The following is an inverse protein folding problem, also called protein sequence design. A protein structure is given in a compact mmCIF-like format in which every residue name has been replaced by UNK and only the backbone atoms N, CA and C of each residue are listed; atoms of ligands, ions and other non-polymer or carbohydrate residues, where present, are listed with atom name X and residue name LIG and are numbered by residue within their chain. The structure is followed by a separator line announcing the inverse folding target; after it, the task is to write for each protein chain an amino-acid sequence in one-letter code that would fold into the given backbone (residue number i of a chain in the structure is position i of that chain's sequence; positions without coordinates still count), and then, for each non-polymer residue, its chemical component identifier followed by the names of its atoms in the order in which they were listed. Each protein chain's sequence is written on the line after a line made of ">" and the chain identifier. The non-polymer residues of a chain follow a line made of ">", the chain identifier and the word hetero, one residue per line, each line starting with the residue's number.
data_IF_815084250109
#
_entry.id   IF_815084250109
#
_cell.length_a   1.000
_cell.length_b   1.000
_cell.length_c   1.000
_cell.angle_alpha   90.00
_cell.angle_beta   90.00
_cell.angle_gamma   90.00
#
_symmetry.space_group_name_H-M   'P 1'
#
loop_
_entity.id
_entity.type
_entity.pdbx_description
1 polymer ?
#
# COMPACT_ATOMS: atom_id res chain seq x y z
N UNK A 1 1.31 -9.63 25.33
CA UNK A 1 2.77 -9.64 25.40
C UNK A 1 2.72 -11.23 25.32
N UNK A 2 2.44 -12.24 24.28
CA UNK A 2 2.93 -13.40 24.22
C UNK A 2 3.68 -13.07 22.73
N UNK A 3 5.11 -13.93 22.76
CA UNK A 3 6.01 -14.37 21.13
C UNK A 3 5.64 -15.37 20.84
N UNK A 4 5.39 -15.40 19.06
CA UNK A 4 5.17 -16.35 18.66
C UNK A 4 5.36 -18.02 18.65
N UNK A 5 6.15 -18.28 19.33
CA UNK A 5 7.09 -19.60 19.89
C UNK A 5 7.44 -19.58 20.63
N UNK A 6 5.97 -20.69 21.90
CA UNK A 6 6.69 -21.94 22.63
C UNK A 6 5.89 -22.40 23.37
N UNK A 7 5.32 -23.16 23.16
CA UNK A 7 4.05 -24.05 23.44
C UNK A 7 5.07 -25.01 24.57
N UNK A 8 4.91 -25.23 25.86
CA UNK A 8 5.39 -25.84 27.07
C UNK A 8 6.55 -25.61 28.10
N UNK A 9 6.10 -24.43 28.90
CA UNK A 9 6.52 -25.50 30.37
C UNK A 9 5.92 -24.02 31.13
N UNK A 10 5.49 -24.15 32.53
CA UNK A 10 5.95 -23.78 34.33
C UNK A 10 5.30 -22.50 34.27
N UNK A 11 4.11 -23.02 35.14
CA UNK A 11 3.67 -22.08 36.23
C UNK A 11 4.73 -21.09 36.89
N UNK A 12 4.37 -19.91 37.54
CA UNK A 12 4.65 -19.12 38.53
C UNK A 12 4.07 -17.55 38.35
N UNK A 13 2.85 -17.33 39.47
CA UNK A 13 2.42 -16.22 39.97
C UNK A 13 3.10 -15.07 40.86
N UNK A 14 3.26 -14.04 40.26
CA UNK A 14 3.37 -12.66 41.45
C UNK A 14 2.26 -11.54 40.73
N UNK A 15 1.98 -10.66 41.61
CA UNK A 15 1.03 -9.79 41.75
C UNK A 15 1.29 -8.56 41.17
N UNK A 16 0.31 -7.83 40.78
CA UNK A 16 0.55 -6.25 40.76
C UNK A 16 1.09 -5.36 40.41
N UNK A 17 0.50 -3.89 39.70
CA UNK A 17 0.17 -3.01 40.42
C UNK A 17 -0.80 -1.91 39.39
N UNK A 18 -1.94 -1.55 39.38
CA UNK A 18 -2.56 -0.61 38.79
C UNK A 18 -1.73 0.84 38.48
N UNK A 19 -1.93 1.42 37.00
CA UNK A 19 -2.54 3.09 37.07
C UNK A 19 -3.24 3.24 36.02
N UNK A 20 -4.22 3.51 35.98
CA UNK A 20 -5.54 3.86 35.02
C UNK A 20 -5.16 5.64 35.07
N UNK A 21 -5.09 6.33 34.17
CA UNK A 21 -5.28 7.72 33.64
C UNK A 21 -6.02 7.83 33.08
N UNK A 22 -7.13 7.79 32.63
CA UNK A 22 -8.20 8.46 31.72
C UNK A 22 -8.33 9.54 31.24
N UNK A 23 -8.15 9.53 29.78
CA UNK A 23 -8.32 10.70 29.05
C UNK A 23 -9.37 10.51 27.95
N UNK A 24 -10.45 11.31 28.28
CA UNK A 24 -11.92 11.91 27.69
C UNK A 24 -11.87 12.22 26.36
N UNK A 25 -12.32 11.66 25.17
CA UNK A 25 -12.36 12.46 23.81
C UNK A 25 -13.79 12.36 23.62
N UNK A 26 -14.60 13.12 23.78
CA UNK A 26 -16.48 13.42 23.48
C UNK A 26 -16.39 13.40 21.99
N UNK A 27 -17.44 12.53 21.32
CA UNK A 27 -17.80 12.69 20.09
C UNK A 27 -18.43 14.31 20.21
N UNK A 28 -18.54 15.11 18.83
CA UNK A 28 -19.09 16.11 18.67
C UNK A 28 -19.57 15.46 17.14
N UNK A 29 -21.09 15.57 17.28
CA UNK A 29 -21.58 15.08 15.91
C UNK A 29 -21.19 16.18 14.51
N UNK A 30 -21.66 15.83 13.48
CA UNK A 30 -22.05 16.49 12.32
C UNK A 30 -23.21 16.78 12.24
N UNK A 31 -23.22 18.04 12.07
CA UNK A 31 -24.59 18.89 11.54
C UNK A 31 -24.27 19.05 10.24
N UNK A 32 -25.48 18.38 9.48
CA UNK A 32 -25.52 19.04 7.87
C UNK A 32 -25.92 20.54 7.99
N UNK A 33 -24.99 20.98 7.16
CA UNK A 33 -25.49 22.06 6.39
C UNK A 33 -25.58 22.01 4.80
N UNK A 34 -26.93 21.94 4.46
CA UNK A 34 -27.35 21.89 3.35
C UNK A 34 -27.04 23.17 2.56
N UNK A 35 -26.07 23.18 1.41
CA UNK A 35 -26.00 24.73 0.74
C UNK A 35 -26.55 23.78 -0.42
N UNK A 36 -27.65 24.47 -1.46
CA UNK A 36 -28.45 24.31 -2.55
C UNK A 36 -27.41 24.68 -3.65
N UNK A 37 -27.50 24.04 -4.92
CA UNK A 37 -26.84 24.41 -5.97
C UNK A 37 -27.18 25.26 -6.69
N UNK A 38 -25.97 26.37 -7.49
CA UNK A 38 -26.25 27.31 -8.09
C UNK A 38 -25.62 26.63 -9.26
N UNK A 39 -26.99 27.01 -10.25
CA UNK A 39 -26.44 26.58 -11.68
C UNK A 39 -25.71 27.42 -12.45
N UNK A 40 -24.72 26.90 -12.90
CA UNK A 40 -23.81 27.58 -14.01
C UNK A 40 -23.07 27.24 -14.80
N UNK A 41 -23.65 26.87 -16.21
CA UNK A 41 -22.55 26.55 -17.33
C UNK A 41 -22.04 25.57 -17.67
N UNK A 42 -22.27 24.70 -18.76
CA UNK A 42 -22.14 23.41 -18.41
C UNK A 42 -20.65 22.79 -19.01
N UNK A 43 -19.35 22.59 -18.16
CA UNK A 43 -18.48 21.46 -19.09
C UNK A 43 -18.62 20.39 -19.64
N UNK A 44 -18.34 20.26 -20.83
CA UNK A 44 -18.79 19.05 -21.76
C UNK A 44 -18.76 17.74 -21.18
N UNK A 45 -18.80 16.72 -21.44
CA UNK A 45 -19.52 15.16 -21.17
C UNK A 45 -17.70 14.77 -20.67
N UNK A 46 -16.54 15.00 -22.15
CA UNK A 46 -15.67 14.81 -22.00
C UNK A 46 -14.56 15.52 -20.69
N UNK A 47 -15.01 16.69 -20.41
CA UNK A 47 -14.31 17.44 -19.35
C UNK A 47 -14.72 17.22 -17.88
N UNK A 48 -15.92 16.46 -18.32
CA UNK A 48 -16.58 15.75 -16.78
C UNK A 48 -15.97 14.96 -16.45
N UNK A 49 -15.93 14.14 -17.54
CA UNK A 49 -15.63 12.54 -17.23
C UNK A 49 -13.38 12.74 -16.89
N UNK A 50 -12.94 13.66 -17.69
CA UNK A 50 -11.88 14.01 -16.91
C UNK A 50 -11.50 14.41 -15.59
N UNK A 51 -12.41 15.30 -15.25
CA UNK A 51 -12.37 16.09 -13.91
C UNK A 51 -12.98 14.76 -12.69
N UNK A 52 -13.77 14.02 -13.28
CA UNK A 52 -14.46 12.55 -12.59
C UNK A 52 -13.35 11.81 -12.10
N UNK A 53 -12.62 11.48 -12.97
CA UNK A 53 -11.11 10.64 -13.14
C UNK A 53 -10.18 11.40 -12.27
N UNK A 54 -9.96 12.59 -12.82
CA UNK A 54 -9.10 13.46 -11.79
C UNK A 54 -9.28 13.78 -10.39
N UNK A 55 -10.83 12.92 -10.02
CA UNK A 55 -11.05 13.42 -8.55
C UNK A 55 -10.94 11.94 -8.12
N UNK A 56 -11.57 10.78 -8.35
CA UNK A 56 -11.44 9.59 -7.89
C UNK A 56 -10.37 9.52 -7.54
N UNK A 57 -9.94 9.30 -6.16
CA UNK A 57 -8.75 8.16 -5.42
C UNK A 57 -8.55 6.67 -5.77
N UNK A 58 -7.75 6.43 -6.01
CA UNK A 58 -7.39 4.88 -6.88
C UNK A 58 -6.98 4.33 -5.66
N UNK A 59 -8.15 2.91 -5.58
CA UNK A 59 -8.27 2.32 -4.84
C UNK A 59 -7.51 0.81 -4.96
N UNK A 60 -6.20 0.62 -4.53
CA UNK A 60 -5.61 -1.13 -4.45
C UNK A 60 -6.25 -1.65 -3.17
N UNK A 61 -6.60 -2.70 -3.96
CA UNK A 61 -7.15 -3.90 -2.64
C UNK A 61 -6.06 -4.99 -3.01
N UNK A 62 -5.65 -5.44 -1.51
CA UNK A 62 -4.19 -6.85 -1.82
C UNK A 62 -5.03 -7.42 -1.28
N UNK A 63 -5.37 -8.94 -2.24
CA UNK A 63 -5.49 -10.46 -1.49
C UNK A 63 -5.06 -11.52 -1.86
N UNK A 64 -4.49 -12.12 -0.67
CA UNK A 64 -3.77 -13.15 -0.34
C UNK A 64 -3.06 -14.07 0.99
N UNK A 65 -1.83 -14.11 0.83
CA UNK A 65 -1.08 -14.62 2.24
C UNK A 65 -0.68 -13.64 3.13
N UNK A 66 0.71 -14.27 3.57
CA UNK A 66 1.32 -13.61 4.58
C UNK A 66 2.32 -12.39 3.95
N UNK A 67 2.73 -12.96 2.48
CA UNK A 67 3.10 -12.19 1.97
C UNK A 67 2.33 -11.11 1.48
N UNK A 68 1.53 -10.98 1.10
CA UNK A 68 0.12 -10.10 0.84
C UNK A 68 0.26 -9.19 2.58
N UNK A 69 0.39 -9.70 3.28
CA UNK A 69 0.04 -9.41 4.59
C UNK A 69 1.16 -8.42 5.09
N UNK A 70 2.47 -8.21 4.24
CA UNK A 70 4.29 -7.65 4.69
C UNK A 70 4.13 -8.42 5.95
N UNK A 71 4.49 -9.60 6.19
CA UNK A 71 4.56 -10.27 7.45
C UNK A 71 6.37 -10.26 7.74
N UNK A 72 7.03 -10.49 8.19
CA UNK A 72 8.27 -10.81 9.23
C UNK A 72 8.55 -11.15 10.03
N UNK A 73 9.90 -12.26 10.12
CA UNK A 73 9.46 -13.02 11.51
C UNK A 73 9.54 -11.95 13.20
N UNK A 74 8.94 -12.46 13.58
CA UNK A 74 8.83 -11.78 15.29
C UNK A 74 7.70 -10.36 15.30
N UNK A 75 6.98 -10.21 14.39
CA UNK A 75 6.05 -9.44 13.97
C UNK A 75 4.67 -10.22 14.99
N UNK A 76 3.60 -9.08 15.34
CA UNK A 76 2.72 -9.61 16.57
C UNK A 76 1.24 -8.47 15.74
N UNK A 77 -0.14 -9.35 16.09
CA UNK A 77 -1.12 -7.85 16.08
C UNK A 77 -0.80 -6.28 16.23
N UNK A 78 0.21 -6.21 17.21
CA UNK A 78 0.46 -4.99 17.01
C UNK A 78 1.41 -4.16 16.35
N UNK A 79 2.11 -5.24 15.22
CA UNK A 79 2.90 -4.63 14.70
C UNK A 79 1.98 -3.95 13.22
N UNK A 80 2.69 -3.04 12.41
CA UNK A 80 2.16 -1.92 11.34
C UNK A 80 3.27 -2.91 10.33
N UNK A 81 2.82 -3.29 9.55
CA UNK A 81 3.33 -4.09 8.50
C UNK A 81 4.04 -3.12 7.65
N UNK A 82 5.17 -3.44 7.03
CA UNK A 82 5.74 -2.33 5.69
C UNK A 82 6.45 -3.08 4.84
N UNK A 83 5.07 -4.24 3.86
CA UNK A 83 5.65 -5.23 2.78
C UNK A 83 5.55 -4.33 1.49
N UNK A 84 4.79 -5.09 0.48
CA UNK A 84 4.87 -4.94 -0.87
C UNK A 84 4.05 -4.04 -1.44
N UNK A 85 2.43 -3.99 -0.30
CA UNK A 85 1.71 -3.21 -0.09
C UNK A 85 1.78 -1.92 0.04
N UNK A 86 1.88 -1.46 1.06
CA UNK A 86 2.32 -0.49 1.83
C UNK A 86 3.25 0.52 0.15
N UNK A 87 4.17 0.25 -0.12
CA UNK A 87 5.52 0.59 -1.20
C UNK A 87 4.12 0.57 -2.24
N UNK A 88 3.60 -0.11 -2.66
CA UNK A 88 2.70 -0.41 -3.94
C UNK A 88 1.70 1.09 -3.59
N UNK A 89 1.07 1.14 -2.81
CA UNK A 89 0.71 2.66 -2.23
C UNK A 89 1.40 4.04 -2.92
N UNK A 90 2.74 3.60 -2.27
CA UNK A 90 3.66 4.92 -2.66
C UNK A 90 3.65 5.01 -3.81
N UNK A 91 4.22 3.96 -4.41
CA UNK A 91 4.01 3.99 -5.94
C UNK A 91 2.76 4.38 -6.98
N UNK A 92 1.54 4.28 -6.21
CA UNK A 92 0.25 5.18 -6.78
C UNK A 92 0.55 6.51 -6.46
N UNK A 93 0.79 6.87 -5.53
CA UNK A 93 1.49 8.50 -5.35
C UNK A 93 1.59 9.15 -6.21
N UNK A 94 2.51 8.76 -6.95
CA UNK A 94 3.15 9.34 -8.32
C UNK A 94 2.14 9.57 -9.74
N UNK A 95 1.10 8.66 -9.43
CA UNK A 95 0.04 8.88 -10.22
C UNK A 95 -1.02 9.42 -9.96
N UNK A 96 -1.42 9.92 -9.03
CA UNK A 96 -2.26 10.69 -8.45
C UNK A 96 -3.28 10.40 -6.88
N UNK A 97 -3.91 10.44 -6.37
CA UNK A 97 -4.82 10.21 -5.27
C UNK A 97 -4.62 8.76 -4.86
N UNK A 98 -4.14 8.17 -3.86
CA UNK A 98 -4.42 7.12 -3.68
C UNK A 98 -4.69 6.27 -2.31
N UNK A 99 -5.50 5.16 -2.39
CA UNK A 99 -5.45 4.35 -1.08
C UNK A 99 -5.00 2.90 -1.55
N UNK A 100 -4.57 2.29 -0.26
CA UNK A 100 -4.48 0.57 -0.44
C UNK A 100 -5.26 0.18 1.17
N UNK A 101 -6.02 -0.98 0.65
CA UNK A 101 -6.53 -2.25 1.49
C UNK A 101 -5.54 -3.13 1.31
N UNK A 102 -4.78 -3.82 2.58
CA UNK A 102 -4.52 -4.70 2.80
C UNK A 102 -5.28 -6.17 3.22
N UNK A 103 -5.75 -6.78 2.89
CA UNK A 103 -6.39 -7.99 3.21
C UNK A 103 -6.13 -9.90 2.78
N UNK A 104 -4.05 -9.56 3.11
CA UNK A 104 -3.60 -10.66 3.12
C UNK A 104 -3.89 -11.36 4.77
N UNK A 105 -3.66 -12.47 4.54
CA UNK A 105 -3.85 -13.64 5.89
C UNK A 105 -2.59 -15.08 5.58
N UNK A 106 -2.38 -14.61 6.92
CA UNK A 106 -1.33 -15.74 7.21
C UNK A 106 -1.64 -17.00 7.03
N UNK A 107 -0.67 -17.89 6.46
CA UNK A 107 -1.35 -19.27 6.21
C UNK A 107 -2.00 -19.55 5.12
N UNK A 108 -2.73 -18.61 4.52
CA UNK A 108 -4.02 -19.13 3.82
C UNK A 108 -3.24 -19.75 2.61
N UNK A 109 -4.26 -20.65 2.23
CA UNK A 109 -3.51 -21.34 0.75
C UNK A 109 -4.71 -20.86 0.22
N UNK A 110 -4.63 -21.62 -1.66
CA UNK A 110 -5.60 -21.15 -2.57
C UNK A 110 -7.18 -21.14 -2.27
N UNK A 111 -7.11 -22.44 -1.79
CA UNK A 111 -8.21 -23.38 -1.29
C UNK A 111 -8.79 -22.18 -0.04
N UNK A 112 -8.33 -21.92 0.78
CA UNK A 112 -8.84 -20.55 1.88
C UNK A 112 -9.14 -19.65 0.79
N UNK A 113 -8.54 -18.99 -0.12
CA UNK A 113 -8.87 -17.77 -0.58
C UNK A 113 -9.49 -17.67 -1.68
N UNK A 114 -10.13 -19.04 -2.36
CA UNK A 114 -11.19 -19.42 -3.18
C UNK A 114 -12.60 -19.26 -1.66
N UNK A 115 -12.38 -20.08 -0.78
CA UNK A 115 -13.41 -19.88 0.27
C UNK A 115 -13.71 -18.38 0.42
N UNK A 116 -12.81 -17.90 0.96
CA UNK A 116 -13.34 -16.42 1.19
C UNK A 116 -13.64 -15.61 0.21
N UNK A 117 -13.25 -15.38 -1.11
CA UNK A 117 -13.61 -14.91 -2.20
C UNK A 117 -15.23 -15.49 -2.30
N UNK A 118 -15.69 -16.41 -2.27
CA UNK A 118 -16.89 -17.17 -2.22
C UNK A 118 -17.74 -16.33 -0.91
N UNK A 119 -17.07 -16.63 -0.43
CA UNK A 119 -17.82 -14.96 0.85
C UNK A 119 -18.09 -14.08 0.57
N UNK A 120 -16.83 -12.96 0.57
CA UNK A 120 -17.14 -12.16 0.12
C UNK A 120 -18.16 -11.56 -1.19
N UNK A 121 -18.38 -12.92 -2.25
CA UNK A 121 -18.93 -12.09 -3.33
C UNK A 121 -20.53 -12.38 -2.43
N UNK A 122 -21.24 -13.34 -1.81
CA UNK A 122 -22.21 -13.58 -1.19
C UNK A 122 -22.41 -12.12 0.15
N UNK A 123 -20.86 -11.54 0.43
CA UNK A 123 -21.40 -10.96 1.64
C UNK A 123 -21.71 -11.13 2.56
N UNK A 124 -21.63 -12.24 3.16
CA UNK A 124 -21.70 -13.19 4.33
C UNK A 124 -20.43 -13.16 5.01
N UNK A 125 -20.60 -12.86 6.31
CA UNK A 125 -19.53 -12.86 7.71
C UNK A 125 -19.66 -14.61 7.76
N UNK A 126 -17.86 -15.27 8.22
CA UNK A 126 -17.72 -16.29 7.79
C UNK A 126 -16.96 -16.60 9.23
N UNK A 127 -16.80 -17.98 9.79
CA UNK A 127 -15.90 -18.25 10.62
C UNK A 127 -14.46 -18.49 10.06
N UNK A 128 -13.22 -18.37 10.57
CA UNK A 128 -11.66 -18.87 10.62
C UNK A 128 -12.12 -20.30 9.35
N UNK A 129 -12.63 -21.22 10.67
CA UNK A 129 -12.87 -22.60 10.13
C UNK A 129 -13.57 -22.93 9.20
N UNK A 130 -14.58 -22.14 8.49
CA UNK A 130 -15.39 -21.84 7.03
C UNK A 130 -14.23 -22.00 5.88
N UNK A 131 -13.44 -21.03 6.83
CA UNK A 131 -12.32 -20.31 5.09
C UNK A 131 -11.44 -21.43 5.47
N UNK A 132 -10.41 -21.98 6.66
CA UNK A 132 -9.39 -22.82 6.48
C UNK A 132 -9.33 -22.89 7.74
N UNK A 133 -9.30 -24.38 8.24
CA UNK A 133 -9.08 -24.62 9.26
C UNK A 133 -7.72 -24.59 10.04
N UNK A 134 -7.45 -24.30 11.61
CA UNK A 134 -5.87 -23.94 11.88
C UNK A 134 -5.73 -22.66 11.09
N UNK A 135 -6.08 -21.76 10.91
CA UNK A 135 -5.71 -20.80 10.18
C UNK A 135 -4.62 -19.79 10.82
N UNK A 136 -2.96 -20.06 10.88
CA UNK A 136 -2.66 -19.02 12.03
C UNK A 136 -2.97 -17.50 12.23
N UNK A 137 -3.75 -17.01 11.46
CA UNK A 137 -3.28 -15.52 11.62
C UNK A 137 -4.56 -14.68 12.45
N UNK A 138 -4.22 -14.41 13.41
CA UNK A 138 -4.74 -14.21 15.00
C UNK A 138 -5.62 -13.23 14.13
N UNK A 139 -5.70 -12.32 13.51
CA UNK A 139 -6.71 -11.51 12.51
C UNK A 139 -7.69 -12.04 12.21
N UNK A 140 -7.93 -13.17 11.85
CA UNK A 140 -8.57 -13.58 10.70
C UNK A 140 -10.64 -13.76 11.25
N UNK A 141 -10.47 -13.90 12.37
CA UNK A 141 -12.03 -13.12 12.72
C UNK A 141 -12.60 -12.29 13.13
N UNK A 142 -11.59 -11.06 12.92
CA UNK A 142 -11.97 -9.57 12.57
C UNK A 142 -11.73 -9.52 10.76
N UNK A 143 -11.20 -10.09 10.21
CA UNK A 143 -11.31 -10.11 8.79
C UNK A 143 -12.65 -10.67 8.18
N UNK A 144 -12.97 -11.69 8.75
CA UNK A 144 -14.17 -12.42 8.03
C UNK A 144 -15.35 -12.16 9.08
N UNK A 145 -15.25 -10.96 10.11
CA UNK A 145 -16.38 -10.33 10.34
C UNK A 145 -17.07 -9.19 9.49
N UNK A 146 -16.03 -8.88 8.32
CA UNK A 146 -15.61 -7.36 8.14
C UNK A 146 -15.80 -7.84 6.41
N UNK A 147 -16.94 -9.10 6.26
CA UNK A 147 -17.03 -9.49 4.87
C UNK A 147 -18.08 -7.97 4.22
N UNK A 148 -18.69 -7.72 4.50
CA UNK A 148 -19.60 -6.67 3.82
C UNK A 148 -18.66 -5.51 3.15
N UNK A 149 -17.67 -4.90 4.13
CA UNK A 149 -16.50 -3.88 3.93
C UNK A 149 -15.75 -4.86 2.66
N UNK A 150 -15.19 -5.23 3.31
CA UNK A 150 -14.44 -6.06 2.12
C UNK A 150 -15.18 -6.22 0.52
N UNK A 151 -16.12 -6.80 0.33
CA UNK A 151 -17.13 -7.01 -0.49
C UNK A 151 -17.48 -5.64 -1.43
N UNK A 152 -17.46 -4.04 -0.24
CA UNK A 152 -17.70 -2.83 -1.00
C UNK A 152 -16.26 -2.83 -1.51
N UNK A 153 -15.14 -2.75 -0.94
CA UNK A 153 -13.77 -2.54 -1.62
C UNK A 153 -13.06 -3.33 -2.72
N UNK A 154 -14.02 -4.66 -2.84
CA UNK A 154 -13.63 -5.40 -4.15
C UNK A 154 -14.11 -4.61 -5.13
N UNK A 155 -15.43 -4.26 -4.86
CA UNK A 155 -16.36 -3.81 -6.15
C UNK A 155 -16.01 -2.63 -6.21
N UNK A 156 -15.27 -2.19 -5.73
CA UNK A 156 -14.96 -0.59 -6.04
C UNK A 156 -13.43 -0.30 -6.10
N UNK A 157 -12.43 -1.19 -6.49
CA UNK A 157 -10.96 -1.40 -6.44
C UNK A 157 -10.91 -0.97 -8.27
N UNK A 158 -9.71 -0.09 -8.31
CA UNK A 158 -9.36 0.19 -10.06
C UNK A 158 -8.14 -0.98 -9.66
N UNK A 159 -7.51 -1.31 -8.89
CA UNK A 159 -6.36 -2.75 -9.08
C UNK A 159 -6.79 -3.99 -7.57
N UNK A 160 -6.81 -4.65 -8.19
CA UNK A 160 -6.46 -5.58 -7.39
C UNK A 160 -5.34 -6.63 -7.38
N UNK A 161 -4.31 -6.93 -6.50
CA UNK A 161 -3.22 -7.68 -6.35
C UNK A 161 -3.24 -9.10 -5.71
N UNK A 162 -2.67 -9.92 -6.29
CA UNK A 162 -2.85 -11.07 -5.63
C UNK A 162 -1.52 -12.19 -5.32
N UNK A 163 -1.11 -12.45 -4.23
CA UNK A 163 0.23 -13.15 -3.72
C UNK A 163 -0.62 -14.43 -2.69
N UNK A 164 -0.35 -15.64 -3.39
CA UNK A 164 -1.04 -17.19 -2.80
C UNK A 164 -0.52 -18.13 -3.52
N UNK A 165 -0.30 -19.00 -3.37
CA UNK A 165 0.41 -20.69 -2.94
C UNK A 165 1.73 -21.26 -2.63
N UNK A 166 2.28 -20.03 -1.93
CA UNK A 166 3.27 -20.72 -1.22
C UNK A 166 2.83 -21.92 -0.32
N UNK A 167 1.47 -21.73 0.76
CA UNK A 167 1.05 -22.24 1.61
C UNK A 167 1.05 -23.68 1.06
N UNK A 168 0.06 -23.75 -0.10
CA UNK A 168 -0.07 -24.72 -0.98
C UNK A 168 1.35 -26.00 -0.85
N UNK A 169 2.44 -25.62 -1.35
CA UNK A 169 3.60 -25.94 -1.41
C UNK A 169 4.23 -26.32 -0.27
N UNK A 170 4.26 -25.42 0.88
CA UNK A 170 4.77 -25.59 2.31
C UNK A 170 4.34 -27.07 2.82
N UNK A 171 2.93 -26.91 2.57
CA UNK A 171 2.06 -28.22 3.07
C UNK A 171 2.23 -29.79 2.26
N UNK A 172 3.06 -29.61 0.99
CA UNK A 172 3.17 -31.00 0.81
C UNK A 172 4.74 -31.09 1.00
N UNK A 173 5.25 -29.84 1.06
CA UNK A 173 6.89 -30.21 1.96
C UNK A 173 7.05 -30.51 3.37
N UNK A 174 6.17 -30.46 4.10
CA UNK A 174 6.07 -30.70 5.92
C UNK A 174 5.92 -32.29 5.46
N UNK A 175 4.87 -33.07 3.76
CA UNK A 175 4.56 -34.38 4.32
C UNK A 175 5.74 -34.81 3.21
N UNK A 176 7.06 -34.72 2.83
CA UNK A 176 7.25 -35.21 1.60
C UNK A 176 8.36 -36.05 2.44
N UNK A 177 8.81 -36.21 3.46
CA UNK A 177 9.86 -37.37 3.89
C UNK A 177 9.01 -38.43 4.31
N UNK A 178 8.04 -38.66 4.15
CA UNK A 178 7.23 -40.10 4.47
C UNK A 178 6.72 -40.32 2.82
N UNK A 179 7.10 -39.87 1.82
CA UNK A 179 6.70 -40.17 0.33
C UNK A 179 7.68 -40.66 -0.39
N UNK A 180 7.80 -41.91 -1.50
CA UNK A 180 8.68 -41.86 -2.15
C UNK A 180 9.44 -41.24 -3.46
N UNK A 181 9.57 -41.37 -3.89
CA UNK A 181 9.89 -40.00 -4.88
C UNK A 181 9.02 -40.29 -6.36
N UNK A 182 8.21 -41.20 -6.47
CA UNK A 182 7.31 -41.33 -7.68
C UNK A 182 5.82 -40.81 -7.10
N UNK A 183 5.63 -40.70 -5.67
CA UNK A 183 4.51 -40.38 -4.62
C UNK A 183 4.60 -38.87 -4.66
N UNK A 184 5.84 -38.69 -4.36
CA UNK A 184 6.06 -37.10 -4.00
C UNK A 184 5.91 -36.03 -5.69
N UNK A 185 6.23 -36.84 -6.42
CA UNK A 185 6.17 -36.33 -7.67
C UNK A 185 4.24 -36.38 -8.48
N UNK A 186 3.86 -36.98 -7.38
CA UNK A 186 2.41 -37.21 -8.14
C UNK A 186 1.42 -36.05 -7.65
N UNK A 187 1.71 -36.49 -6.16
CA UNK A 187 1.69 -35.38 -5.42
C UNK A 187 1.93 -33.65 -5.57
N UNK A 188 3.08 -33.35 -5.93
CA UNK A 188 3.15 -31.62 -6.58
C UNK A 188 2.54 -31.59 -8.00
N UNK A 189 2.44 -32.78 -8.82
CA UNK A 189 1.61 -32.25 -9.97
C UNK A 189 -0.21 -31.88 -9.67
N UNK A 190 -0.26 -33.13 -8.76
CA UNK A 190 -1.97 -32.76 -7.89
C UNK A 190 -1.87 -31.14 -7.28
N UNK A 191 -1.20 -30.88 -6.57
CA UNK A 191 -0.96 -29.50 -5.90
C UNK A 191 -0.86 -28.07 -6.90
N UNK A 192 0.03 -28.69 -7.67
CA UNK A 192 -0.16 -27.48 -9.02
C UNK A 192 -1.05 -27.60 -9.92
N UNK A 193 -1.95 -28.72 -10.17
CA UNK A 193 -3.38 -28.70 -10.80
C UNK A 193 -4.53 -28.13 -10.02
N UNK A 194 -4.25 -28.36 -8.29
CA UNK A 194 -5.60 -27.78 -7.23
C UNK A 194 -5.00 -26.31 -7.72
N UNK A 195 -4.00 -25.97 -7.56
CA UNK A 195 -3.57 -24.43 -7.25
C UNK A 195 -4.22 -23.06 -8.75
N UNK A 196 -3.82 -24.29 -9.70
CA UNK A 196 -4.28 -23.46 -11.25
C UNK A 196 -6.00 -23.14 -11.05
N UNK A 197 -6.52 -24.96 -10.94
CA UNK A 197 -8.20 -24.78 -10.56
C UNK A 197 -8.73 -23.54 -9.47
N UNK A 198 -7.77 -23.52 -8.45
CA UNK A 198 -8.39 -22.45 -7.69
C UNK A 198 -8.21 -21.29 -7.79
N UNK A 199 -7.20 -21.13 -8.80
CA UNK A 199 -7.14 -19.65 -9.19
C UNK A 199 -7.57 -19.06 -10.30
N UNK A 200 -8.48 -19.94 -11.13
CA UNK A 200 -8.99 -20.38 -12.66
C UNK A 200 -10.63 -19.50 -11.64
N UNK A 201 -11.05 -19.84 -10.47
CA UNK A 201 -12.25 -19.91 -9.59
C UNK A 201 -12.02 -18.32 -8.99
N UNK A 202 -10.97 -18.14 -8.67
CA UNK A 202 -10.65 -17.09 -7.89
C UNK A 202 -10.60 -15.73 -8.50
N UNK A 203 -10.13 -15.90 -9.85
CA UNK A 203 -10.39 -14.70 -10.84
C UNK A 203 -11.24 -14.55 -11.47
N UNK A 204 -11.99 -15.46 -11.57
CA UNK A 204 -13.37 -15.86 -11.94
C UNK A 204 -13.89 -14.91 -11.00
N UNK A 205 -14.50 -15.39 -9.78
CA UNK A 205 -15.24 -14.46 -8.87
C UNK A 205 -14.98 -12.89 -8.76
N UNK A 206 -13.32 -12.67 -8.96
CA UNK A 206 -12.92 -11.04 -8.93
C UNK A 206 -13.91 -10.20 -9.82
N UNK A 207 -13.25 -11.10 -11.65
CA UNK A 207 -14.28 -10.58 -12.15
C UNK A 207 -15.41 -10.08 -12.52
N UNK A 208 -16.55 -11.19 -11.82
CA UNK A 208 -17.75 -11.02 -11.95
C UNK A 208 -18.14 -9.93 -11.17
N UNK A 209 -17.44 -10.19 -9.68
CA UNK A 209 -17.74 -8.98 -8.56
C UNK A 209 -16.99 -7.48 -9.08
N UNK A 210 -15.63 -7.41 -9.95
CA UNK A 210 -15.19 -5.97 -10.08
C UNK A 210 -14.82 -6.26 -11.53
N UNK A 211 -15.75 -6.22 -12.46
CA UNK A 211 -14.89 -6.53 -14.21
C UNK A 211 -13.85 -5.38 -14.66
N UNK A 212 -14.04 -4.23 -14.03
CA UNK A 212 -13.34 -3.22 -14.65
C UNK A 212 -12.06 -2.77 -13.76
N UNK A 213 -11.85 -3.67 -12.56
CA UNK A 213 -10.44 -3.68 -11.96
C UNK A 213 -9.34 -4.01 -12.91
N UNK A 214 -8.06 -4.01 -12.71
CA UNK A 214 -7.17 -4.56 -13.05
C UNK A 214 -6.84 -5.50 -11.77
N UNK A 215 -6.44 -6.83 -12.29
CA UNK A 215 -5.74 -7.52 -11.64
C UNK A 215 -4.59 -8.19 -11.55
N UNK A 216 -3.48 -7.98 -10.84
CA UNK A 216 -2.29 -8.02 -10.92
C UNK A 216 -2.09 -9.86 -10.14
N UNK A 217 -1.62 -10.62 -10.92
CA UNK A 217 -1.40 -11.71 -10.19
C UNK A 217 0.36 -12.12 -10.38
N UNK A 218 0.42 -12.58 -8.60
CA UNK A 218 2.27 -13.15 -8.94
C UNK A 218 2.60 -14.22 -9.07
N UNK A 219 3.66 -15.07 -9.45
CA UNK A 219 3.88 -16.04 -9.43
C UNK A 219 4.96 -16.55 -7.94
N UNK A 220 5.30 -17.38 -8.03
CA UNK A 220 6.00 -17.59 -6.81
C UNK A 220 7.05 -18.18 -6.62
N UNK A 221 8.33 -17.24 -6.05
CA UNK A 221 9.35 -17.28 -5.66
C UNK A 221 9.51 -18.68 -5.08
N UNK A 222 10.84 -19.09 -5.29
CA UNK A 222 11.73 -19.81 -4.50
C UNK A 222 12.99 -19.57 -3.42
N UNK A 223 12.60 -19.81 -2.00
CA UNK A 223 13.30 -19.72 -1.15
C UNK A 223 14.47 -20.26 -0.80
N UNK A 224 14.56 -21.04 -1.11
CA UNK A 224 15.70 -21.81 -0.98
C UNK A 224 17.39 -21.60 -1.85
N UNK A 225 18.44 -21.21 -1.00
CA UNK A 225 19.72 -20.80 -1.74
C UNK A 225 20.22 -21.94 -2.28
N UNK A 226 21.24 -21.73 -3.35
CA UNK A 226 21.84 -22.13 -4.52
C UNK A 226 23.15 -23.14 -3.30
N UNK A 227 23.49 -22.52 -2.31
CA UNK A 227 24.73 -22.95 -1.33
C UNK A 227 23.72 -24.24 -0.67
N UNK A 228 22.29 -24.53 -0.36
CA UNK A 228 21.92 -25.71 0.21
C UNK A 228 22.25 -26.91 -0.90
N UNK A 229 22.13 -26.94 -1.94
CA UNK A 229 22.88 -27.47 -3.14
C UNK A 229 22.54 -27.47 -4.24
N UNK A 230 23.36 -26.82 -4.92
CA UNK A 230 22.86 -27.33 -6.53
C UNK A 230 22.23 -28.01 -7.32
N UNK A 231 22.28 -28.91 -7.25
CA UNK A 231 21.45 -30.15 -7.55
C UNK A 231 19.70 -29.74 -7.66
N UNK A 232 19.39 -29.97 -6.14
CA UNK A 232 18.40 -29.73 -4.94
C UNK A 232 17.76 -28.37 -5.79
N UNK A 233 18.68 -27.15 -5.70
CA UNK A 233 18.60 -25.55 -6.30
C UNK A 233 18.02 -25.63 -7.58
N UNK A 234 18.25 -26.51 -8.46
CA UNK A 234 17.79 -26.55 -10.14
C UNK A 234 16.47 -27.13 -9.86
N UNK A 235 16.19 -27.84 -9.26
CA UNK A 235 14.88 -28.85 -9.15
C UNK A 235 13.84 -27.31 -8.75
N UNK A 236 14.18 -27.28 -7.95
CA UNK A 236 12.95 -26.32 -6.96
C UNK A 236 12.83 -24.85 -7.79
N UNK A 237 14.14 -24.56 -8.51
CA UNK A 237 13.92 -23.72 -9.66
C UNK A 237 12.91 -24.25 -10.90
N UNK A 238 13.02 -25.04 -10.95
CA UNK A 238 11.82 -25.88 -12.27
C UNK A 238 10.51 -26.15 -11.75
N UNK A 239 10.38 -25.81 -10.30
CA UNK A 239 9.31 -26.34 -10.01
C UNK A 239 8.37 -24.54 -9.75
N UNK A 240 9.34 -23.43 -9.41
CA UNK A 240 9.11 -22.42 -8.98
C UNK A 240 8.61 -22.07 -10.99
N UNK A 241 9.42 -22.17 -11.81
CA UNK A 241 9.10 -22.00 -13.27
C UNK A 241 7.86 -22.73 -13.85
N UNK A 242 7.38 -24.29 -12.93
CA UNK A 242 6.27 -24.47 -13.87
C UNK A 242 4.78 -23.69 -13.01
N UNK A 243 5.30 -23.22 -11.99
CA UNK A 243 3.71 -22.11 -11.05
C UNK A 243 4.26 -20.76 -11.65
N UNK A 244 5.40 -20.39 -12.26
CA UNK A 244 5.04 -18.79 -13.20
C UNK A 244 4.61 -19.57 -14.91
N UNK A 245 4.55 -20.72 -15.37
CA UNK A 245 3.97 -21.13 -16.37
C UNK A 245 2.78 -21.20 -16.55
N UNK A 246 2.03 -21.55 -15.49
CA UNK A 246 0.61 -21.76 -15.29
C UNK A 246 -0.14 -20.37 -14.62
N UNK A 247 0.79 -19.76 -14.20
CA UNK A 247 0.05 -17.86 -14.06
C UNK A 247 -0.03 -17.29 -15.25
N UNK A 248 1.10 -17.57 -16.44
CA UNK A 248 1.00 -17.42 -17.92
C UNK A 248 0.00 -17.50 -18.33
N UNK A 249 -0.35 -19.23 -18.29
CA UNK A 249 -1.24 -19.65 -19.32
C UNK A 249 -2.52 -18.88 -18.75
N UNK A 250 -2.93 -19.29 -17.46
CA UNK A 250 -4.13 -18.38 -16.68
C UNK A 250 -4.17 -16.94 -16.84
N UNK A 251 -3.30 -16.21 -17.01
CA UNK A 251 -3.54 -14.99 -17.44
C UNK A 251 -3.60 -14.48 -19.12
N UNK A 252 -2.93 -15.17 -20.04
CA UNK A 252 -3.54 -15.23 -20.92
C UNK A 252 -4.92 -15.52 -21.44
N UNK A 253 -5.29 -17.03 -20.46
CA UNK A 253 -7.04 -17.31 -20.87
C UNK A 253 -7.42 -16.19 -20.78
N UNK A 254 -7.61 -15.82 -19.48
CA UNK A 254 -8.52 -14.52 -18.88
C UNK A 254 -8.78 -13.12 -19.55
N UNK A 255 -7.07 -12.54 -20.37
CA UNK A 255 -7.11 -11.84 -21.15
C UNK A 255 -7.43 -11.84 -22.65
N UNK A 256 -7.65 -12.56 -23.18
CA UNK A 256 -8.28 -13.47 -24.36
C UNK A 256 -9.56 -13.20 -24.29
N UNK A 257 -10.47 -13.65 -22.88
CA UNK A 257 -11.71 -13.84 -22.27
C UNK A 257 -11.87 -11.79 -22.51
N UNK A 258 -11.18 -10.82 -22.36
CA UNK A 258 -11.36 -9.72 -22.12
C UNK A 258 -11.48 -9.06 -20.32
N UNK A 259 -10.62 -9.98 -19.83
CA UNK A 259 -10.68 -9.13 -18.36
C UNK A 259 -8.83 -8.71 -18.11
N UNK A 260 -9.23 -7.60 -17.66
CA UNK A 260 -7.95 -6.69 -17.62
C UNK A 260 -6.92 -7.63 -16.59
N UNK A 261 -5.98 -8.60 -16.61
CA UNK A 261 -5.34 -9.07 -16.05
C UNK A 261 -4.02 -8.87 -16.52
N UNK A 262 -2.76 -8.99 -15.16
CA UNK A 262 -1.34 -9.72 -15.52
C UNK A 262 -0.49 -10.60 -14.79
N UNK A 263 0.44 -10.85 -15.34
CA UNK A 263 1.45 -11.59 -14.58
C UNK A 263 2.84 -10.54 -14.25
N UNK A 264 2.71 -10.98 -12.72
CA UNK A 264 3.92 -9.85 -11.69
C UNK A 264 5.34 -11.07 -11.65
N UNK A 265 5.87 -11.51 -11.78
CA UNK A 265 7.31 -12.27 -12.44
C UNK A 265 8.10 -12.28 -10.81
N UNK A 266 7.13 -12.18 -9.61
CA UNK A 266 8.61 -12.35 -8.61
C UNK A 266 9.71 -13.23 -8.35
N UNK A 267 9.19 -14.44 -9.15
CA UNK A 267 10.37 -15.35 -8.78
C UNK A 267 11.82 -15.12 -9.94
N UNK A 268 11.18 -14.93 -11.05
CA UNK A 268 12.58 -14.44 -11.45
C UNK A 268 13.42 -13.31 -10.54
N UNK A 269 12.44 -12.30 -10.28
CA UNK A 269 13.60 -11.23 -9.93
C UNK A 269 14.10 -11.74 -8.23
N UNK A 270 13.48 -12.85 -7.76
CA UNK A 270 14.13 -13.76 -6.86
C UNK A 270 15.49 -14.51 -6.94
N UNK A 271 15.55 -14.83 -7.74
CA UNK A 271 16.32 -15.96 -8.48
C UNK A 271 17.88 -15.91 -8.22
N UNK A 272 18.44 -16.42 -7.57
CA UNK A 272 20.36 -15.81 -7.37
C UNK A 272 20.31 -15.08 -6.25
N UNK A 273 19.03 -14.38 -5.60
CA UNK A 273 19.32 -13.24 -4.62
C UNK A 273 18.48 -13.79 -3.23
N UNK A 274 17.92 -15.00 -3.03
CA UNK A 274 17.43 -15.94 -1.84
C UNK A 274 17.62 -15.57 -0.69
N UNK A 275 19.26 -15.39 -0.72
CA UNK A 275 19.33 -15.42 1.08
C UNK A 275 19.90 -13.59 1.51
N UNK A 276 19.72 -12.74 0.19
CA UNK A 276 19.27 -11.00 0.79
C UNK A 276 17.72 -10.96 0.93
N UNK A 277 17.01 -11.50 0.20
CA UNK A 277 15.96 -11.02 -0.49
C UNK A 277 14.71 -11.76 1.02
N UNK A 278 15.38 -12.92 1.36
CA UNK A 278 14.16 -13.73 2.43
C UNK A 278 14.76 -14.10 3.71
N UNK A 279 14.39 -14.42 4.48
CA UNK A 279 15.16 -14.80 5.98
C UNK A 279 15.30 -16.48 5.82
N UNK A 280 15.39 -16.35 5.18
CA UNK A 280 15.66 -18.03 4.99
C UNK A 280 17.18 -18.53 5.86
N UNK A 281 17.86 -17.60 6.43
CA UNK A 281 19.00 -17.87 6.87
C UNK A 281 18.59 -18.08 8.25
N UNK A 282 17.12 -17.56 8.71
CA UNK A 282 16.67 -18.04 10.14
C UNK A 282 15.73 -19.22 10.00
N UNK A 283 15.52 -19.90 9.00
CA UNK A 283 14.63 -20.88 8.49
C UNK A 283 13.04 -20.18 8.24
N UNK A 284 12.92 -18.84 7.87
CA UNK A 284 12.09 -18.20 7.85
C UNK A 284 11.62 -18.13 6.07
N UNK A 285 10.99 -18.67 5.10
CA UNK A 285 10.52 -18.30 3.45
C UNK A 285 10.16 -16.92 3.38
N UNK A 286 9.43 -16.24 4.19
CA UNK A 286 9.35 -14.91 3.77
C UNK A 286 10.01 -13.41 3.97
N UNK A 287 9.98 -12.60 2.98
CA UNK A 287 10.98 -11.75 2.46
C UNK A 287 11.47 -10.70 3.39
N UNK A 288 12.92 -10.51 3.22
CA UNK A 288 13.17 -8.94 4.08
C UNK A 288 12.64 -8.07 3.54
N UNK A 289 13.02 -6.67 4.29
CA UNK A 289 12.24 -5.46 3.62
C UNK A 289 13.06 -5.04 2.17
N UNK A 290 14.17 -5.44 1.63
CA UNK A 290 14.75 -5.78 0.46
C UNK A 290 13.94 -6.91 -0.48
N UNK A 291 13.24 -7.89 0.02
CA UNK A 291 12.42 -8.72 -0.78
C UNK A 291 10.98 -8.27 -1.14
N UNK A 292 10.39 -7.28 0.26
CA UNK A 292 9.25 -6.50 -0.09
C UNK A 292 9.33 -5.57 -0.87
N UNK A 293 10.42 -4.55 -1.19
CA UNK A 293 10.77 -3.38 -2.08
C UNK A 293 11.09 -4.66 -3.18
N UNK A 294 11.51 -5.53 -3.75
CA UNK A 294 11.37 -6.69 -4.77
C UNK A 294 10.05 -6.82 -5.53
N UNK A 295 9.58 -7.19 -4.47
CA UNK A 295 8.01 -7.26 -4.94
C UNK A 295 7.10 -6.09 -5.30
N UNK A 296 7.35 -5.33 -4.65
CA UNK A 296 6.81 -3.98 -4.87
C UNK A 296 7.18 -3.56 -6.23
N UNK A 297 8.27 -3.43 -6.47
CA UNK A 297 8.96 -3.04 -7.86
C UNK A 297 8.85 -3.70 -9.00
N UNK A 298 8.39 -5.05 -9.20
CA UNK A 298 7.82 -6.24 -10.11
C UNK A 298 6.36 -5.85 -9.95
N UNK A 299 5.54 -5.07 -8.95
CA UNK A 299 4.16 -4.78 -8.98
C UNK A 299 3.56 -3.43 -9.60
N UNK A 300 4.58 -2.85 -9.27
CA UNK A 300 4.40 -1.09 -9.65
C UNK A 300 4.73 -1.13 -11.57
N UNK A 301 6.06 -2.06 -11.92
CA UNK A 301 6.40 -2.39 -13.21
C UNK A 301 5.47 -2.76 -14.04
N UNK A 302 4.62 -4.17 -13.84
CA UNK A 302 3.24 -4.36 -14.02
C UNK A 302 2.49 -3.54 -14.52
N UNK A 303 2.00 -3.28 -13.39
CA UNK A 303 0.37 -1.80 -13.26
C UNK A 303 0.99 0.16 -14.38
N UNK A 304 2.31 0.13 -13.99
CA UNK A 304 2.56 1.69 -14.17
C UNK A 304 3.64 1.75 -15.15
N UNK A 305 4.65 0.21 -15.72
CA UNK A 305 5.92 0.28 -16.10
C UNK A 305 6.71 1.11 -15.68
N UNK A 306 7.22 1.48 -14.10
CA UNK A 306 8.13 1.79 -13.68
C UNK A 306 7.82 1.78 -12.22
N UNK A 307 9.04 1.55 -11.15
CA UNK A 307 9.14 1.98 -9.92
C UNK A 307 10.12 3.54 -9.61
N UNK A 308 9.30 3.76 -9.22
CA UNK A 308 10.28 5.21 -8.82
C UNK A 308 10.93 5.51 -7.37
N UNK A 309 11.96 6.57 -7.31
CA UNK A 309 13.08 6.46 -6.16
C UNK A 309 13.28 8.25 -5.98
N UNK A 310 12.36 8.85 -5.13
CA UNK A 310 12.98 10.21 -4.93
C UNK A 310 13.96 10.56 -4.52
N UNK A 311 14.46 11.56 -4.47
CA UNK A 311 16.05 12.23 -3.93
C UNK A 311 15.99 11.69 -2.62
N UNK A 312 15.51 11.51 -1.70
CA UNK A 312 15.31 11.47 -0.34
C UNK A 312 15.82 9.82 0.50
N UNK A 313 15.22 9.45 -0.65
CA UNK A 313 15.77 8.12 -0.98
C UNK A 313 16.91 7.00 -1.73
N UNK A 314 17.32 8.67 -2.49
CA UNK A 314 18.78 7.82 -3.17
C UNK A 314 19.75 9.06 -2.17
N UNK A 315 19.28 9.33 -1.02
CA UNK A 315 20.22 10.42 0.20
C UNK A 315 20.79 11.44 -0.18
N UNK A 316 20.02 12.29 -1.64
CA UNK A 316 20.13 13.61 -2.32
C UNK A 316 19.71 14.92 -1.88
N UNK A 317 18.35 14.54 -0.84
CA UNK A 317 17.68 15.17 -0.56
C UNK A 317 17.20 14.59 1.06
N UNK A 318 17.26 15.62 2.08
CA UNK A 318 16.47 15.09 3.88
C UNK A 318 15.17 14.74 3.41
N UNK A 319 14.46 15.56 2.61
CA UNK A 319 12.67 15.43 2.25
C UNK A 319 12.85 15.73 0.40
N UNK A 320 11.71 14.92 -0.03
CA UNK A 320 11.46 14.87 -1.08
C UNK A 320 10.23 15.31 -1.23
N UNK A 321 9.77 16.25 -2.46
CA UNK A 321 8.50 16.77 -2.52
C UNK A 321 7.63 16.24 -3.92
N UNK A 322 7.15 15.63 -4.26
CA UNK A 322 6.39 14.94 -5.30
C UNK A 322 4.72 15.79 -5.81
N UNK A 323 4.49 16.68 -6.33
CA UNK A 323 3.34 17.54 -7.11
C UNK A 323 3.05 16.92 -7.88
N UNK A 324 1.87 16.39 -8.43
CA UNK A 324 1.19 15.94 -9.56
C UNK A 324 2.27 14.85 -10.08
N UNK A 325 2.63 14.22 -9.22
CA UNK A 325 3.99 13.17 -9.93
C UNK A 325 4.98 13.40 -10.02
N UNK A 326 5.16 14.59 -10.11
CA UNK A 326 6.48 15.14 -10.40
C UNK A 326 7.45 15.45 -9.67
N UNK A 327 8.62 14.84 -8.95
CA UNK A 327 9.19 15.40 -7.93
C UNK A 327 9.69 17.44 -8.24
N UNK A 328 9.27 17.62 -6.64
CA UNK A 328 9.78 19.32 -7.42
C UNK A 328 11.35 19.28 -7.29
N UNK A 329 12.07 19.57 -8.11
CA UNK A 329 13.49 19.80 -8.25
C UNK A 329 13.81 21.39 -7.64
N UNK A 330 14.01 21.81 -6.53
CA UNK A 330 14.48 23.24 -6.09
C UNK A 330 15.53 23.66 -6.01
N UNK A 331 16.33 24.97 -6.13
CA UNK A 331 17.18 25.21 -5.26
C UNK A 331 17.48 25.39 -3.70
N UNK A 332 15.90 25.61 -3.32
CA UNK A 332 15.46 25.86 -2.07
C UNK A 332 14.99 24.84 -1.15
N UNK A 333 15.45 23.98 -0.82
CA UNK A 333 15.13 22.68 -0.51
C UNK A 333 14.58 22.64 0.77
N UNK A 334 13.45 22.00 1.20
CA UNK A 334 12.62 22.10 2.30
C UNK A 334 13.18 22.36 3.77
N UNK A 335 12.69 22.90 4.28
CA UNK A 335 13.61 22.40 6.01
C UNK A 335 12.61 22.18 6.86
N UNK A 336 13.49 21.25 7.72
CA UNK A 336 12.57 20.60 8.97
C UNK A 336 13.28 21.32 10.26
N UNK A 337 12.28 21.82 11.08
CA UNK A 337 12.23 22.30 12.17
C UNK A 337 11.12 21.79 13.00
N UNK A 338 11.68 21.52 14.17
CA UNK A 338 10.63 20.93 15.33
C UNK A 338 10.27 19.82 14.41
N UNK A 339 10.44 19.20 13.66
CA UNK A 339 9.29 17.72 13.51
C UNK A 339 8.29 18.34 11.93
N UNK A 340 8.08 19.88 11.76
CA UNK A 340 7.52 20.13 11.00
C UNK A 340 8.28 20.58 9.27
N UNK A 341 7.96 20.21 8.54
CA UNK A 341 8.37 20.67 7.37
C UNK A 341 8.08 21.92 6.57
N UNK A 342 8.78 22.89 6.12
CA UNK A 342 8.65 24.15 5.98
C UNK A 342 9.30 23.90 4.83
N UNK A 343 8.54 25.17 3.98
CA UNK A 343 8.77 24.60 2.07
C UNK A 343 8.58 26.24 1.48
N UNK A 344 9.14 26.23 0.29
CA UNK A 344 9.26 27.48 -0.17
C UNK A 344 8.14 27.68 -0.53
N UNK A 345 7.27 28.72 -0.35
CA UNK A 345 5.93 29.22 -0.65
C UNK A 345 5.69 29.09 -1.80
N UNK A 346 6.56 29.97 -2.50
CA UNK A 346 6.51 30.19 -4.42
C UNK A 346 6.47 28.89 -5.57
N UNK A 347 7.56 28.32 -5.08
CA UNK A 347 7.87 26.80 -5.52
C UNK A 347 6.46 25.76 -5.49
N UNK A 348 6.18 25.74 -4.57
CA UNK A 348 4.92 25.03 -4.12
C UNK A 348 3.84 25.26 -5.05
N UNK A 349 3.51 27.10 -4.88
CA UNK A 349 2.37 27.46 -5.42
C UNK A 349 2.58 27.61 -6.93
N UNK A 350 3.91 27.78 -7.50
CA UNK A 350 3.74 27.44 -8.74
C UNK A 350 3.69 26.33 -9.37
N UNK A 351 4.44 25.21 -8.91
CA UNK A 351 4.33 23.93 -9.23
C UNK A 351 2.54 23.36 -9.26
N UNK A 352 2.19 23.64 -8.39
CA UNK A 352 0.41 23.34 -8.10
C UNK A 352 -0.56 24.00 -9.01
N UNK A 353 -0.10 25.12 -10.05
CA UNK A 353 -0.45 25.91 -11.10
C UNK A 353 -1.08 27.40 -10.00
N UNK A 354 -0.85 27.32 -9.13
CA UNK A 354 -1.23 28.67 -8.20
C UNK A 354 -0.91 30.07 -8.85
N UNK A 355 -1.34 31.16 -8.15
CA UNK A 355 -0.55 32.73 -7.84
C UNK A 355 -0.38 32.68 -6.24
N UNK A 356 1.30 33.13 -6.41
CA UNK A 356 1.54 33.62 -4.91
C UNK A 356 2.01 35.21 -5.40
N UNK A 357 1.34 36.05 -4.35
CA UNK A 357 2.14 37.58 -4.53
C UNK A 357 2.05 38.07 -2.79
N UNK A 358 3.60 39.04 -2.74
CA UNK A 358 4.01 39.46 -1.35
C UNK A 358 3.51 40.81 -1.28
N UNK A 359 2.88 41.05 0.17
CA UNK A 359 2.96 42.40 0.53
C UNK A 359 3.83 42.94 1.30
N UNK A 360 4.78 43.80 1.25
CA UNK A 360 5.85 44.31 1.85
C UNK A 360 5.16 45.44 3.22
N UNK A 361 4.17 45.65 3.30
CA UNK A 361 4.11 46.88 4.27
C UNK A 361 3.39 45.47 5.49
N UNK A 362 2.55 44.40 5.11
CA UNK A 362 2.08 43.85 6.27
C UNK A 362 2.63 42.71 6.30
N UNK A 363 3.77 42.53 5.78
CA UNK A 363 4.59 41.36 5.32
C UNK A 363 4.05 40.04 5.39
N UNK A 364 3.04 39.84 4.12
CA UNK A 364 2.61 38.94 4.05
C UNK A 364 2.13 38.49 2.96
N UNK A 365 2.80 37.10 2.94
CA UNK A 365 2.48 36.47 1.24
C UNK A 365 0.86 35.80 0.91
N UNK A 366 0.12 35.84 -0.17
CA UNK A 366 -1.05 35.56 -0.71
C UNK A 366 -0.89 34.25 -1.80
N UNK A 367 -1.28 33.46 -1.35
CA UNK A 367 -1.78 32.60 -2.27
C UNK A 367 -3.06 32.34 -2.32
N UNK A 368 -3.48 31.83 -4.24
CA UNK A 368 -4.18 31.98 -4.84
C UNK A 368 -4.58 30.56 -5.55
N UNK A 369 -5.37 29.63 -5.52
CA UNK A 369 -5.53 28.26 -6.23
C UNK A 369 -6.88 28.03 -6.38
N UNK A 370 -7.44 27.52 -7.61
CA UNK A 370 -8.61 27.36 -7.74
C UNK A 370 -9.66 28.38 -7.18
N UNK A 371 -9.74 29.44 -6.97
CA UNK A 371 -10.79 30.51 -6.08
C UNK A 371 -10.59 30.33 -4.79
N UNK A 372 -9.74 29.44 -4.23
CA UNK A 372 -9.15 29.63 -2.79
C UNK A 372 -8.28 30.86 -2.75
N UNK A 373 -7.85 31.69 -1.24
CA UNK A 373 -7.33 32.36 -1.06
C UNK A 373 -6.84 32.29 0.27
N UNK A 374 -5.19 32.18 0.12
CA UNK A 374 -4.66 32.16 1.71
C UNK A 374 -3.48 33.02 1.69
N UNK A 375 -3.70 34.31 3.23
CA UNK A 375 -2.76 34.93 3.42
C UNK A 375 -2.08 34.30 4.52
N UNK A 376 -0.79 34.33 4.41
CA UNK A 376 0.06 33.96 4.97
C UNK A 376 1.22 35.08 5.77
N UNK A 377 0.75 35.57 6.76
CA UNK A 377 1.67 36.65 7.80
C UNK A 377 2.53 36.22 8.53
N UNK A 378 3.87 36.73 8.06
CA UNK A 378 5.26 36.45 8.59
C UNK A 378 5.46 36.18 10.05
N UNK A 379 5.83 35.52 10.83
CA UNK A 379 5.80 35.21 12.37
C UNK A 379 4.52 35.42 13.05
N UNK A 380 3.60 34.96 12.31
CA UNK A 380 2.04 34.82 12.80
C UNK A 380 1.36 33.84 13.48
N UNK A 381 0.82 33.92 14.37
CA UNK A 381 0.12 32.24 14.95
C UNK A 381 -0.88 31.77 14.04
N UNK A 382 -1.54 32.93 13.43
CA UNK A 382 -3.03 32.69 12.69
C UNK A 382 -2.71 33.06 10.94
N UNK A 383 -2.96 32.27 10.16
CA UNK A 383 -3.03 32.80 8.89
C UNK A 383 -4.97 33.43 8.32
N UNK A 384 -4.92 33.53 7.22
CA UNK A 384 -6.46 33.64 6.74
C UNK A 384 -6.83 33.17 5.61
N UNK A 385 -7.21 32.04 5.78
CA UNK A 385 -7.86 31.04 4.24
C UNK A 385 -9.30 31.44 4.45
N UNK A 386 -9.60 31.86 2.94
CA UNK A 386 -10.76 32.26 2.05
C UNK A 386 -11.14 32.63 3.11
N UNK A 387 -10.85 34.25 4.05
CA UNK A 387 -11.40 34.94 4.42
C UNK A 387 -11.70 34.43 6.01
N UNK A 388 -11.24 33.48 6.78
CA UNK A 388 -11.09 32.71 7.68
C UNK A 388 -9.91 32.76 8.58
N UNK A 389 -10.38 33.25 9.71
CA UNK A 389 -8.88 32.94 10.56
C UNK A 389 -8.38 31.63 10.80
N UNK A 390 -7.40 30.90 10.83
CA UNK A 390 -6.79 29.75 11.03
C UNK A 390 -5.53 29.82 11.93
N UNK A 391 -5.36 29.28 12.87
CA UNK A 391 -4.74 28.81 13.80
C UNK A 391 -3.22 27.92 13.06
N UNK A 392 -2.12 28.48 13.53
CA UNK A 392 -0.90 28.04 12.69
C UNK A 392 -0.08 27.53 14.25
N UNK A 393 0.25 26.36 14.77
CA UNK A 393 1.22 25.97 15.58
C UNK A 393 2.90 26.88 15.27
N UNK A 394 3.11 26.59 14.14
CA UNK A 394 4.38 27.12 13.14
C UNK A 394 3.96 28.37 12.33
N UNK A 395 4.45 29.26 12.50
CA UNK A 395 4.44 30.72 11.94
C UNK A 395 5.35 30.58 10.76
N UNK A 396 4.91 31.01 9.55
CA UNK A 396 5.54 30.97 8.22
C UNK A 396 6.98 31.96 8.26
N UNK A 397 8.39 32.07 8.05
CA UNK A 397 9.40 32.95 8.06
C UNK A 397 10.06 32.83 6.92
N UNK A 398 10.67 34.34 6.83
CA UNK A 398 11.94 34.79 5.98
C UNK A 398 12.98 33.46 6.24
N UNK A 399 13.52 33.01 4.76
CA UNK A 399 14.46 31.91 5.03
C UNK A 399 15.40 32.47 3.72
N UNK A 400 16.61 32.70 4.10
CA UNK A 400 17.71 33.61 2.96
C UNK A 400 18.28 31.82 2.41
N UNK A 401 18.27 32.10 1.46
CA UNK A 401 18.39 30.98 0.10
C UNK A 401 19.68 31.10 -0.54
N UNK A 402 20.60 30.91 -0.68
CA UNK A 402 21.44 31.98 -1.31
C UNK A 402 21.88 33.68 -1.34
N UNK A 403 21.62 33.95 -2.45
CA UNK A 403 21.50 35.43 -2.26
C UNK A 403 19.93 35.83 -2.07
N UNK A 404 18.69 35.45 -2.02
CA UNK A 404 17.68 35.74 -1.80
C UNK A 404 16.81 35.16 -1.01
N UNK A 405 16.08 36.07 -0.51
CA UNK A 405 14.65 35.66 0.64
C UNK A 405 13.46 35.23 0.01
N UNK A 406 13.18 33.81 1.32
CA UNK A 406 12.06 32.92 0.49
C UNK A 406 11.29 33.30 1.37
N UNK A 407 9.96 33.51 1.28
CA UNK A 407 8.96 32.68 2.63
C UNK A 407 8.49 31.36 2.12
N UNK A 408 9.40 30.62 3.71
CA UNK A 408 8.82 29.41 4.01
C UNK A 408 7.88 28.74 4.76
N UNK A 409 6.64 28.93 4.20
CA UNK A 409 5.37 28.32 4.86
C UNK A 409 5.35 26.90 5.67
N UNK A 410 4.74 26.54 6.67
CA UNK A 410 5.03 24.70 7.17
C UNK A 410 3.67 24.34 5.94
N UNK A 411 3.89 23.38 5.49
CA UNK A 411 3.41 22.45 4.41
C UNK A 411 1.65 22.05 4.90
N UNK A 412 1.46 22.50 5.75
CA UNK A 412 -0.04 22.29 6.47
C UNK A 412 -1.15 23.33 6.44
N UNK A 413 0.15 24.66 6.31
CA UNK A 413 -0.94 25.93 5.51
C UNK A 413 -1.20 25.74 3.95
N UNK A 414 -0.93 25.46 3.92
CA UNK A 414 -1.27 24.91 2.17
C UNK A 414 -2.56 24.14 2.11
N UNK A 415 -2.27 22.99 3.03
CA UNK A 415 -3.39 22.03 3.22
C UNK A 415 -4.65 22.64 3.33
N UNK A 416 -4.60 23.41 4.20
CA UNK A 416 -5.62 23.69 5.21
C UNK A 416 -6.60 25.23 4.42
N UNK A 417 -5.61 25.74 3.56
CA UNK A 417 -6.05 27.24 3.00
C UNK A 417 -6.23 26.87 1.65
N UNK A 418 -5.69 25.80 0.97
CA UNK A 418 -6.24 26.08 -0.69
C UNK A 418 -6.74 24.48 -0.91
N UNK A 419 -6.95 23.62 -0.01
CA UNK A 419 -7.46 22.55 -0.28
C UNK A 419 -6.63 20.94 -1.00
N UNK A 420 -5.45 20.97 -0.83
CA UNK A 420 -4.72 20.15 -1.04
C UNK A 420 -4.89 18.61 -0.77
N UNK A 421 -4.79 17.36 -1.41
CA UNK A 421 -4.38 16.23 -1.09
C UNK A 421 -2.84 16.27 -0.68
N UNK A 422 -2.70 15.89 0.98
CA UNK A 422 -1.07 16.09 1.23
C UNK A 422 -0.93 14.32 1.47
N UNK A 423 -0.11 13.80 1.39
CA UNK A 423 0.44 12.18 2.06
C UNK A 423 1.65 12.63 2.51
N UNK A 424 2.10 12.03 3.10
CA UNK A 424 3.23 11.77 4.26
C UNK A 424 3.74 10.66 3.88
N UNK A 425 4.41 10.06 3.28
CA UNK A 425 5.60 9.15 3.79
C UNK A 425 6.72 8.85 4.88
N UNK A 426 6.45 8.37 5.95
CA UNK A 426 7.74 8.54 6.74
C UNK A 426 8.88 7.81 6.77
N UNK A 427 8.59 6.80 5.77
CA UNK A 427 9.18 5.79 5.26
C UNK A 427 10.06 6.15 4.17
N UNK A 428 9.65 6.44 3.01
CA UNK A 428 10.39 7.79 1.80
C UNK A 428 10.82 8.85 2.41
N UNK A 429 10.77 9.56 3.43
CA UNK A 429 10.95 11.20 3.78
C UNK A 429 10.12 11.86 2.62
N UNK A 430 9.34 11.04 1.87
CA UNK A 430 8.35 12.09 0.80
C UNK A 430 7.19 12.90 1.16
N UNK A 431 7.01 14.00 0.68
CA UNK A 431 5.70 14.56 0.70
C UNK A 431 4.95 14.19 -0.49
N UNK A 432 3.82 13.86 -0.85
CA UNK A 432 2.99 14.00 -1.99
C UNK A 432 1.83 14.75 -2.15
N UNK A 433 1.77 15.83 -3.33
CA UNK A 433 0.77 16.80 -2.95
C UNK A 433 0.05 16.20 -4.52
N UNK A 434 -1.20 15.75 -4.35
CA UNK A 434 -1.94 15.41 -5.48
C UNK A 434 -3.49 16.62 -5.48
N UNK A 435 -3.78 16.64 -6.57
CA UNK A 435 -5.09 17.54 -6.49
C UNK A 435 -6.22 16.83 -6.74
#
# INVERSE_FOLDING_TARGET
>A
MKSYTDSKKGRHRLLAATLAAAVLFGGCGTSALAAAPVDGAGEGPILRQAVSEAKQQRLIVALGDSITAGYEPGMTEDSEPYGYVERLREQALYHGRAEAVNYGILGLTTSGLLNYLTAIQKGQAVSADQIQQGLPDPRASALFSNIAETKARVEQADIITITIGGNDILALMDKAGDMTEAELKAEAAAVLAEYGANMEKAVTLLAEMNPRAQIILADQYQPVPKLAGAALYRELQKVAGTFTSQVDELVARFTAAGINIKAAHVAKAFAGKELFLTHIYKEDVHPTQAGYETIAKVMAESIWGEYRKSSSQTGKREISIVIKGQELLTPYPPVVNNGQTFVALKDITDAIGGQSRWNAKTRTATVTYEGRTVGIPIGAKEIIANGARVATASPAFLHQAGSEQKVYAPLAVLVSGIGLDIQYSAKLKTVFINL
#
